data_IF_449999325211
#
_entry.id   IF_449999325211
#
_cell.length_a   1.000
_cell.length_b   1.000
_cell.length_c   1.000
_cell.angle_alpha   90.00
_cell.angle_beta   90.00
_cell.angle_gamma   90.00
#
_symmetry.space_group_name_H-M   'P 1'
#
loop_
_entity.id
_entity.type
_entity.pdbx_description
1 polymer ?
#
# COMPACT_ATOMS: atom_id res chain seq x y z
N UNK A 1 23.19 10.91 -5.49
CA UNK A 1 21.98 10.58 -6.32
C UNK A 1 22.70 9.44 -7.54
N UNK A 2 23.58 9.71 -8.37
CA UNK A 2 23.99 8.69 -9.53
C UNK A 2 24.60 7.35 -8.87
N UNK A 3 25.48 7.41 -7.60
CA UNK A 3 25.81 6.62 -6.41
C UNK A 3 24.35 5.16 -6.59
N UNK A 4 23.32 6.19 -5.46
CA UNK A 4 22.68 5.05 -5.53
C UNK A 4 21.76 4.61 -6.19
N UNK A 5 21.62 5.79 -7.61
CA UNK A 5 20.61 5.24 -9.21
C UNK A 5 21.63 3.62 -9.52
N UNK A 6 22.93 3.83 -9.08
CA UNK A 6 23.78 2.64 -10.18
C UNK A 6 23.91 1.27 -9.43
N UNK A 7 23.39 1.81 -7.83
CA UNK A 7 23.39 0.32 -6.84
C UNK A 7 22.47 -0.42 -7.10
N UNK A 8 21.36 0.49 -7.72
CA UNK A 8 19.77 0.17 -7.87
C UNK A 8 18.85 0.44 -6.32
N UNK A 9 19.18 1.40 -5.79
CA UNK A 9 18.47 2.28 -4.62
C UNK A 9 17.46 2.89 -5.12
N UNK A 10 16.21 3.03 -4.87
CA UNK A 10 14.93 4.17 -4.76
C UNK A 10 15.65 5.34 -4.49
N UNK A 11 15.40 6.51 -5.01
CA UNK A 11 15.46 7.18 -4.82
C UNK A 11 15.41 8.61 -3.76
N UNK A 12 13.82 7.83 -3.71
CA UNK A 12 12.65 7.93 -2.61
C UNK A 12 12.90 7.26 -1.25
N UNK A 13 13.86 6.51 -1.20
CA UNK A 13 14.30 5.89 0.47
C UNK A 13 15.91 6.22 0.80
N UNK A 14 15.93 6.99 0.14
CA UNK A 14 17.27 7.36 0.29
C UNK A 14 17.22 8.85 1.09
N UNK A 15 18.33 9.30 1.71
CA UNK A 15 18.37 10.38 2.40
C UNK A 15 18.61 11.67 1.95
N UNK A 16 19.29 11.74 1.08
CA UNK A 16 19.25 12.89 -0.64
C UNK A 16 18.61 13.76 -0.60
N UNK A 17 18.88 14.73 -0.77
CA UNK A 17 18.17 16.06 -1.23
C UNK A 17 17.81 15.90 -2.49
N UNK A 18 16.64 15.70 -2.93
CA UNK A 18 16.43 16.10 -4.45
C UNK A 18 15.76 17.30 -4.81
N UNK A 19 15.19 18.33 -4.31
CA UNK A 19 15.38 19.52 -4.92
C UNK A 19 16.45 19.59 -6.55
N UNK A 20 17.65 19.72 -6.08
CA UNK A 20 17.94 20.49 -6.83
C UNK A 20 18.29 19.25 -8.27
N UNK A 21 17.05 18.09 -8.58
CA UNK A 21 16.89 17.48 -9.31
C UNK A 21 15.36 17.17 -9.68
N UNK A 22 14.83 17.71 -8.97
CA UNK A 22 13.39 17.92 -9.16
C UNK A 22 13.02 18.21 -10.18
N UNK A 23 13.50 19.17 -11.16
CA UNK A 23 13.38 19.23 -12.43
C UNK A 23 12.97 18.25 -13.42
N UNK A 24 14.42 17.12 -13.18
CA UNK A 24 14.35 16.20 -14.16
C UNK A 24 12.92 14.90 -14.05
N UNK A 25 12.43 14.73 -13.15
CA UNK A 25 11.10 14.53 -13.27
C UNK A 25 11.36 12.82 -12.75
N UNK A 26 12.66 12.21 -12.17
CA UNK A 26 12.65 10.73 -12.03
C UNK A 26 11.79 9.94 -11.41
N UNK A 27 11.32 9.10 -12.17
CA UNK A 27 10.64 8.24 -11.56
C UNK A 27 10.75 7.16 -9.88
N UNK A 28 12.17 7.34 -9.70
CA UNK A 28 13.05 6.36 -8.72
C UNK A 28 12.92 7.71 -7.50
N UNK A 29 12.53 8.94 -7.73
CA UNK A 29 12.07 10.11 -6.68
C UNK A 29 10.82 9.98 -6.46
N UNK A 30 9.51 9.48 -7.44
CA UNK A 30 8.43 9.14 -6.51
C UNK A 30 8.09 8.73 -5.62
N UNK A 31 7.04 9.01 -4.85
CA UNK A 31 6.79 8.19 -3.34
C UNK A 31 5.74 7.03 -4.03
N UNK A 32 6.19 5.85 -3.06
CA UNK A 32 4.77 5.11 -3.62
C UNK A 32 4.73 3.86 -2.43
N UNK A 33 3.48 3.18 -2.52
CA UNK A 33 3.01 1.80 -1.55
C UNK A 33 3.25 0.54 -1.80
N UNK A 34 3.28 -0.09 -1.69
CA UNK A 34 3.11 -1.68 -1.52
C UNK A 34 1.89 -2.20 -1.41
N UNK A 35 0.85 -2.50 -2.30
CA UNK A 35 -0.22 -2.96 -2.38
C UNK A 35 0.11 -4.62 -2.56
N UNK A 36 -0.40 -5.47 -1.44
CA UNK A 36 -0.72 -6.57 -1.23
C UNK A 36 -1.74 -6.92 -1.74
N UNK A 37 -1.79 -7.54 -3.37
CA UNK A 37 -3.21 -8.13 -3.14
C UNK A 37 -3.56 -9.42 -2.80
N UNK A 38 -4.12 -10.28 -1.77
CA UNK A 38 -3.93 -11.40 -0.89
C UNK A 38 -5.26 -11.86 -1.14
N UNK A 39 -5.15 -13.61 -0.52
CA UNK A 39 -7.27 -13.91 -0.35
C UNK A 39 -7.86 -13.58 1.18
N UNK A 40 -8.58 -13.49 0.99
CA UNK A 40 -9.57 -13.92 2.43
C UNK A 40 -8.79 -13.99 3.62
N UNK A 41 -8.47 -15.51 3.25
CA UNK A 41 -7.87 -16.39 4.66
C UNK A 41 -6.49 -15.68 5.10
N UNK A 42 -5.52 -14.66 4.18
CA UNK A 42 -4.58 -14.29 4.70
C UNK A 42 -4.96 -12.80 5.00
N UNK A 43 -6.08 -12.10 4.44
CA UNK A 43 -6.78 -11.27 5.28
C UNK A 43 -6.50 -11.24 6.82
N UNK A 44 -7.31 -12.61 7.36
CA UNK A 44 -7.36 -12.77 8.68
C UNK A 44 -6.44 -13.19 9.66
N UNK A 45 -5.09 -13.72 8.94
CA UNK A 45 -3.88 -13.82 9.54
C UNK A 45 -3.19 -12.95 9.49
N UNK A 46 -2.98 -12.54 11.07
CA UNK A 46 -1.97 -11.54 11.20
C UNK A 46 -0.34 -11.86 11.34
N UNK A 47 -0.49 -12.88 11.42
CA UNK A 47 1.14 -13.25 11.32
C UNK A 47 1.40 -13.09 10.04
N UNK A 48 0.65 -13.39 9.31
CA UNK A 48 1.38 -13.57 7.30
C UNK A 48 1.09 -12.05 7.12
N UNK A 49 0.59 -11.35 7.65
CA UNK A 49 0.37 -10.04 7.15
C UNK A 49 1.45 -9.12 7.85
N UNK A 50 2.35 -9.51 9.20
CA UNK A 50 3.15 -9.23 9.87
C UNK A 50 4.61 -9.63 8.64
N UNK A 51 4.82 -10.42 8.52
CA UNK A 51 5.20 -11.46 8.00
C UNK A 51 5.48 -10.62 6.55
N UNK A 52 4.56 -10.51 5.74
CA UNK A 52 4.81 -9.78 5.00
C UNK A 52 5.03 -8.12 4.91
N UNK A 53 4.55 -7.66 5.99
CA UNK A 53 4.62 -6.49 5.56
C UNK A 53 6.47 -5.81 6.10
N UNK A 54 6.97 -7.36 6.76
CA UNK A 54 8.04 -6.98 7.00
C UNK A 54 9.41 -7.01 5.71
N UNK A 55 8.38 -7.92 4.80
CA UNK A 55 9.32 -7.87 3.36
C UNK A 55 9.60 -6.37 2.82
N UNK A 56 8.76 -5.56 3.39
CA UNK A 56 8.81 -4.00 2.45
C UNK A 56 9.38 -3.04 3.46
N UNK A 57 9.81 -3.46 4.54
CA UNK A 57 10.20 -2.26 5.55
C UNK A 57 11.50 -1.70 5.12
N UNK A 58 12.02 -0.21 5.53
CA UNK A 58 10.59 0.70 6.12
C UNK A 58 9.41 1.09 5.62
N UNK A 59 8.98 0.71 3.77
CA UNK A 59 7.84 1.18 3.58
C UNK A 59 6.61 0.55 4.00
N UNK A 60 5.90 1.50 3.17
CA UNK A 60 4.45 0.84 3.85
C UNK A 60 3.36 -0.06 2.76
N UNK A 61 2.82 -0.93 3.57
CA UNK A 61 2.45 -2.17 2.74
C UNK A 61 0.74 -2.12 3.20
N UNK A 62 -0.18 -1.96 2.52
CA UNK A 62 -1.27 -2.37 2.35
C UNK A 62 -1.47 -3.57 1.73
N UNK A 63 -2.99 -4.18 2.31
CA UNK A 63 -3.13 -5.33 2.19
C UNK A 63 -4.40 -5.21 1.77
N UNK A 64 -5.20 -6.33 0.75
CA UNK A 64 -7.06 -6.18 0.41
C UNK A 64 -6.98 -7.58 -0.54
N UNK A 65 -8.25 -7.85 -1.11
CA UNK A 65 -8.06 -8.88 -1.57
C UNK A 65 -9.07 -7.98 -2.95
N UNK A 66 -8.47 -8.17 -4.08
CA UNK A 66 -9.43 -7.20 -5.58
C UNK A 66 -10.39 -7.83 -5.51
N UNK A 67 -10.90 -9.07 -5.22
CA UNK A 67 -12.13 -9.31 -5.63
C UNK A 67 -13.02 -9.32 -4.98
N UNK A 68 -12.96 -9.31 -3.27
CA UNK A 68 -13.40 -8.61 -2.17
C UNK A 68 -14.05 -7.22 -2.80
N UNK A 69 -12.88 -6.19 -2.84
CA UNK A 69 -12.79 -5.18 -2.85
C UNK A 69 -14.58 -4.84 -3.96
N UNK A 70 -13.95 -5.49 -4.71
CA UNK A 70 -15.20 -5.81 -6.42
C UNK A 70 -16.43 -5.96 -5.51
N UNK A 71 -16.52 -6.92 -4.93
CA UNK A 71 -17.98 -7.08 -4.03
C UNK A 71 -18.51 -6.04 -3.46
N UNK A 72 -17.63 -5.38 -2.27
CA UNK A 72 -18.08 -4.02 -1.33
C UNK A 72 -18.69 -2.93 -2.45
N UNK A 73 -18.04 -2.99 -3.88
CA UNK A 73 -18.68 -1.50 -4.66
C UNK A 73 -20.10 -1.84 -5.23
N UNK A 74 -20.41 -2.73 -5.01
CA UNK A 74 -21.83 -3.50 -5.84
C UNK A 74 -22.50 -3.48 -4.00
N UNK A 75 -22.33 -3.62 -3.00
CA UNK A 75 -23.26 -3.38 -1.73
C UNK A 75 -23.72 -2.07 -1.47
N UNK A 76 -24.78 -2.27 -0.81
CA UNK A 76 -25.13 -0.65 -0.52
C UNK A 76 -24.06 -1.04 0.96
N UNK A 77 -24.13 0.57 1.93
CA UNK A 77 -23.39 0.68 2.86
C UNK A 77 -23.81 0.03 3.88
N UNK A 78 -24.70 -0.74 4.48
CA UNK A 78 -25.54 -1.69 5.09
C UNK A 78 -24.85 -2.79 5.29
N UNK A 79 -25.04 -3.79 3.77
CA UNK A 79 -24.24 -4.97 3.58
C UNK A 79 -23.17 -4.76 3.20
N UNK A 80 -22.25 -4.00 2.95
CA UNK A 80 -20.82 -3.91 2.51
C UNK A 80 -20.54 -4.36 4.42
N UNK A 81 -20.71 -2.93 5.18
CA UNK A 81 -20.31 -2.91 6.55
C UNK A 81 -20.52 -4.39 7.09
N UNK A 82 -22.07 -4.93 7.08
CA UNK A 82 -21.55 -6.52 7.52
C UNK A 82 -20.83 -7.66 6.79
N UNK A 83 -20.42 -7.40 5.51
CA UNK A 83 -19.88 -8.00 4.96
C UNK A 83 -18.07 -8.34 5.74
N UNK A 84 -17.75 -6.58 5.78
CA UNK A 84 -16.09 -6.20 6.69
C UNK A 84 -16.52 -6.83 7.91
N UNK A 85 -17.44 -6.46 8.60
CA UNK A 85 -17.46 -7.57 10.18
C UNK A 85 -17.63 -8.57 10.04
N UNK A 86 -18.07 -9.18 9.26
CA UNK A 86 -17.65 -10.79 8.99
C UNK A 86 -16.28 -11.57 8.64
N UNK A 87 -16.00 -10.42 8.40
CA UNK A 87 -14.34 -10.78 7.47
C UNK A 87 -13.05 -10.36 8.65
N UNK A 88 -13.45 -9.42 9.83
CA UNK A 88 -12.65 -8.56 10.87
C UNK A 88 -12.47 -7.45 10.40
N UNK A 89 -12.55 -6.79 9.18
CA UNK A 89 -11.88 -5.41 9.04
C UNK A 89 -13.21 -4.20 8.94
N UNK A 90 -12.97 -2.95 9.58
CA UNK A 90 -13.23 -1.97 10.05
C UNK A 90 -13.30 -0.95 8.57
N UNK A 91 -12.77 -1.38 7.94
CA UNK A 91 -12.04 -0.34 6.45
C UNK A 91 -12.05 -0.97 5.45
N UNK A 92 -12.55 -0.62 4.14
CA UNK A 92 -12.47 -1.21 3.01
C UNK A 92 -10.55 -1.33 2.38
N UNK A 93 -9.96 -2.04 2.10
CA UNK A 93 -8.87 -2.28 1.29
C UNK A 93 -8.54 -0.66 0.60
N UNK A 94 -9.44 -0.18 -0.17
CA UNK A 94 -9.38 0.36 -1.42
C UNK A 94 -9.38 1.58 -0.38
N UNK A 95 -10.35 2.24 0.90
CA UNK A 95 -10.81 3.81 1.60
C UNK A 95 -8.99 3.10 2.37
N UNK A 96 -8.62 2.44 3.04
CA UNK A 96 -7.27 2.36 3.40
C UNK A 96 -6.15 3.14 2.06
N UNK A 97 -6.16 2.70 0.95
CA UNK A 97 -5.52 2.68 -0.10
C UNK A 97 -5.46 4.21 -0.67
N UNK A 98 -6.82 5.08 -0.32
CA UNK A 98 -7.04 6.01 -0.86
C UNK A 98 -6.53 7.22 0.24
N UNK A 99 -6.72 7.02 1.54
CA UNK A 99 -5.92 7.54 2.84
C UNK A 99 -4.85 7.55 2.60
N UNK A 100 -4.03 6.17 2.89
CA UNK A 100 -2.82 6.60 2.97
C UNK A 100 -2.04 6.72 1.57
N UNK A 101 -2.61 6.63 0.35
CA UNK A 101 -2.31 7.37 -1.10
C UNK A 101 -2.40 9.05 -0.90
N UNK A 102 -3.36 9.29 -0.14
CA UNK A 102 -3.27 11.30 0.19
C UNK A 102 -2.54 11.44 0.96
N UNK A 103 -2.00 10.84 2.45
CA UNK A 103 -0.62 11.03 3.58
C UNK A 103 0.71 10.86 2.51
N UNK A 104 0.77 10.18 1.36
CA UNK A 104 1.84 10.05 1.13
C UNK A 104 2.21 11.10 -0.34
N UNK A 105 1.50 11.72 -0.97
CA UNK A 105 1.33 12.78 -1.99
C UNK A 105 2.17 14.09 -1.14
#
# INVERSE_FOLDING_TARGET
>A
AIEALNAGELLSHTTIDLEPIRELGLLTAKPFLYVFNVDESVLQDRARLDELAALVAPAKAIFLDAKLESELIELDEADAKELLESIGQEESGLDQLARIGFDTL
#
